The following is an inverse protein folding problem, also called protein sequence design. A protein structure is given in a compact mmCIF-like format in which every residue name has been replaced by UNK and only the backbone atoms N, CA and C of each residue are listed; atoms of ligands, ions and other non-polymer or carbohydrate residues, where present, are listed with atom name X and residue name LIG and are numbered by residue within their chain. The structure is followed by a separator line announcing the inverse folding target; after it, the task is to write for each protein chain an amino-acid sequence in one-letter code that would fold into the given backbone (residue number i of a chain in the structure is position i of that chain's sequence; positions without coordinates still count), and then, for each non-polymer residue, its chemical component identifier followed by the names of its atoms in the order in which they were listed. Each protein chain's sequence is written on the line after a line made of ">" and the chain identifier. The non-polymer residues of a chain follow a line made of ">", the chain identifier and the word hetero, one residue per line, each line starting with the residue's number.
data_IF_404456683973
#
_entry.id   IF_404456683973
#
_cell.length_a   1.000
_cell.length_b   1.000
_cell.length_c   1.000
_cell.angle_alpha   90.00
_cell.angle_beta   90.00
_cell.angle_gamma   90.00
#
_symmetry.space_group_name_H-M   'P 1'
#
loop_
_entity.id
_entity.type
_entity.pdbx_description
1 polymer ?
#
# COMPACT_ATOMS: atom_id res chain seq x y z
N UNK A 1 1.54 2.41 8.51
CA UNK A 1 2.51 1.92 6.92
C UNK A 1 3.41 2.21 6.17
N UNK A 2 4.69 1.94 6.22
CA UNK A 2 5.50 2.19 4.77
C UNK A 2 5.34 2.34 3.89
N UNK A 3 4.96 2.52 2.83
CA UNK A 3 4.77 2.50 1.57
C UNK A 3 5.46 3.16 0.39
N UNK A 4 5.19 3.07 -0.49
CA UNK A 4 6.15 3.76 -1.45
C UNK A 4 6.40 5.31 -1.28
N UNK A 5 5.17 6.20 -0.83
CA UNK A 5 5.11 7.24 -0.70
C UNK A 5 6.39 8.34 0.42
N UNK A 6 7.16 7.49 1.37
CA UNK A 6 7.78 7.80 2.26
C UNK A 6 9.28 8.66 1.35
N UNK A 7 9.32 7.51 -0.12
CA UNK A 7 10.58 8.16 -0.68
C UNK A 7 10.48 8.98 -1.54
N UNK A 8 8.88 8.92 -2.21
CA UNK A 8 8.40 9.61 -3.58
C UNK A 8 7.70 11.08 -2.74
N UNK A 9 7.16 11.01 -1.99
CA UNK A 9 6.51 12.12 -1.17
C UNK A 9 7.33 13.38 -1.07
N UNK A 10 8.27 13.34 -0.23
CA UNK A 10 9.39 14.38 -1.02
C UNK A 10 9.48 14.79 -1.18
N UNK A 11 10.03 14.49 -2.81
CA UNK A 11 10.49 14.98 -3.56
C UNK A 11 9.53 15.51 -4.96
N UNK A 12 8.08 14.71 -4.95
CA UNK A 12 7.04 15.37 -5.28
C UNK A 12 6.14 16.34 -4.50
N UNK A 13 6.54 16.62 -3.39
CA UNK A 13 5.86 17.67 -2.87
C UNK A 13 7.43 18.77 -2.47
N UNK A 14 8.37 18.57 -2.42
CA UNK A 14 8.93 19.80 -2.63
C UNK A 14 8.83 20.81 -3.59
N UNK A 15 7.86 20.57 -4.84
CA UNK A 15 8.13 21.99 -5.84
C UNK A 15 6.76 23.20 -5.41
N UNK A 16 6.17 22.57 -3.79
CA UNK A 16 5.30 23.43 -3.31
C UNK A 16 5.90 24.09 -1.93
N UNK A 17 7.37 23.96 -1.50
CA UNK A 17 7.88 24.17 -1.03
C UNK A 17 7.33 23.85 0.69
N UNK A 18 7.58 24.92 1.46
CA UNK A 18 7.20 24.96 2.80
C UNK A 18 5.42 24.70 3.09
N UNK A 19 4.99 25.44 2.33
CA UNK A 19 3.39 24.73 2.26
C UNK A 19 2.85 23.54 2.48
N UNK A 20 3.91 22.39 1.88
CA UNK A 20 3.49 20.86 1.72
C UNK A 20 3.41 20.37 3.05
N UNK A 21 3.88 21.19 4.03
CA UNK A 21 3.74 20.74 5.96
C UNK A 21 2.54 20.35 6.51
N UNK A 22 1.58 21.57 5.41
CA UNK A 22 0.02 21.34 5.61
C UNK A 22 -0.49 20.28 5.68
N UNK A 23 0.06 19.92 4.17
CA UNK A 23 -0.42 18.68 3.69
C UNK A 23 -0.32 17.62 4.57
N UNK A 24 0.94 17.45 4.83
CA UNK A 24 1.70 16.55 5.92
C UNK A 24 0.72 16.53 7.27
N UNK A 25 0.34 17.57 7.55
CA UNK A 25 -0.24 17.75 9.05
C UNK A 25 -1.59 17.19 8.86
N UNK A 26 -2.22 17.49 7.59
CA UNK A 26 -3.64 17.08 7.46
C UNK A 26 -3.62 15.43 7.47
N UNK A 27 -2.86 15.21 6.56
CA UNK A 27 -2.57 13.72 6.56
C UNK A 27 -2.52 12.86 7.36
N UNK A 28 -1.37 13.81 8.44
CA UNK A 28 -0.96 12.85 10.04
C UNK A 28 -2.44 12.55 10.66
N UNK A 29 -2.83 13.80 11.15
CA UNK A 29 -4.25 14.06 11.43
C UNK A 29 -5.40 13.14 11.28
N UNK A 30 -5.52 13.31 9.69
CA UNK A 30 -6.84 11.86 9.32
C UNK A 30 -6.33 10.48 9.54
N UNK A 31 -5.14 10.51 9.44
CA UNK A 31 -4.43 8.82 9.65
C UNK A 31 -4.59 9.13 11.46
N UNK A 32 -4.05 9.32 12.34
CA UNK A 32 -4.62 9.11 13.60
C UNK A 32 -5.68 8.96 13.84
N UNK A 33 -6.64 9.74 13.46
CA UNK A 33 -8.41 9.73 13.23
C UNK A 33 -9.20 8.31 12.96
N UNK A 34 -8.53 8.27 12.02
CA UNK A 34 -8.76 6.62 11.41
C UNK A 34 -8.10 5.26 12.14
N UNK A 35 -6.97 5.55 12.37
CA UNK A 35 -6.22 4.65 13.72
C UNK A 35 -6.77 4.39 14.73
N UNK A 36 -7.51 5.35 15.09
CA UNK A 36 -8.42 5.64 16.62
C UNK A 36 -9.88 4.93 16.47
N UNK A 37 -10.42 4.61 15.58
CA UNK A 37 -11.67 4.60 15.10
C UNK A 37 -11.67 3.24 14.56
N UNK A 38 -10.53 2.42 13.55
CA UNK A 38 -9.96 0.84 13.69
C UNK A 38 -9.84 0.25 14.64
N UNK A 39 -9.12 1.10 15.79
CA UNK A 39 -8.47 0.49 17.38
C UNK A 39 -9.58 0.42 18.25
N UNK A 40 -10.93 1.70 18.15
CA UNK A 40 -12.42 0.88 18.85
C UNK A 40 -13.14 -0.08 18.30
N UNK A 41 -13.21 -0.47 16.96
CA UNK A 41 -13.84 -1.18 16.54
C UNK A 41 -13.59 -2.61 16.32
N UNK A 42 -12.17 -2.69 16.18
CA UNK A 42 -11.35 -4.08 16.40
C UNK A 42 -12.01 -4.46 18.09
N UNK A 43 -11.58 -3.70 19.09
CA UNK A 43 -12.67 -4.20 20.31
C UNK A 43 -13.95 -4.09 20.32
N UNK A 44 -14.99 -3.72 20.23
CA UNK A 44 -16.09 -3.80 19.80
C UNK A 44 -16.59 -5.40 19.13
N UNK A 45 -15.84 -5.39 17.95
CA UNK A 45 -16.25 -6.57 17.03
C UNK A 45 -14.91 -7.34 16.80
N UNK A 46 -15.40 -8.77 17.52
CA UNK A 46 -14.06 -9.48 17.40
C UNK A 46 -14.36 -10.34 16.20
N UNK A 47 -15.34 -10.06 15.06
CA UNK A 47 -15.30 -11.30 14.35
C UNK A 47 -14.14 -10.51 12.95
N UNK A 48 -13.58 -11.69 12.43
CA UNK A 48 -12.49 -11.93 11.68
C UNK A 48 -13.15 -10.98 10.33
N UNK A 49 -12.21 -10.16 9.41
CA UNK A 49 -13.09 -9.49 8.48
C UNK A 49 -12.85 -8.09 8.41
N UNK A 50 -12.09 -7.11 9.20
CA UNK A 50 -11.73 -5.52 9.49
C UNK A 50 -12.88 -4.85 9.05
N UNK A 51 -12.60 -3.87 7.96
CA UNK A 51 -13.22 -3.16 7.51
C UNK A 51 -14.45 -3.43 7.25
N UNK A 52 -14.55 -5.03 6.56
CA UNK A 52 -15.90 -5.50 5.80
C UNK A 52 -16.78 -5.82 7.36
N UNK A 53 -16.22 -6.57 7.86
CA UNK A 53 -17.06 -6.86 9.22
C UNK A 53 -17.35 -5.99 10.08
N UNK A 54 -16.75 -4.74 10.52
CA UNK A 54 -17.20 -4.01 11.01
C UNK A 54 -18.19 -3.29 10.24
N UNK A 55 -18.60 -2.88 8.69
CA UNK A 55 -19.52 -2.10 8.41
C UNK A 55 -20.69 -2.99 8.15
N UNK A 56 -20.40 -4.17 7.74
CA UNK A 56 -21.08 -5.19 7.86
C UNK A 56 -22.27 -5.54 9.46
N UNK A 57 -21.77 -5.31 10.28
CA UNK A 57 -22.32 -5.60 11.70
C UNK A 57 -23.22 -4.41 11.97
N UNK A 58 -22.48 -2.75 11.27
CA UNK A 58 -23.25 -1.86 11.97
C UNK A 58 -24.21 -1.05 11.12
N UNK A 59 -24.00 -1.17 9.80
CA UNK A 59 -25.03 -1.08 8.74
C UNK A 59 -25.44 -1.99 7.61
N UNK A 60 -25.67 -3.26 8.31
CA UNK A 60 -26.00 -4.90 7.51
C UNK A 60 -25.39 -5.15 6.16
N UNK A 61 -25.86 -6.30 5.66
CA UNK A 61 -24.96 -7.11 4.63
C UNK A 61 -25.16 -5.97 3.52
N UNK A 62 -26.01 -5.02 3.06
CA UNK A 62 -25.58 -4.24 1.76
C UNK A 62 -24.42 -3.01 1.48
N UNK A 63 -24.63 -2.62 2.66
CA UNK A 63 -23.17 -1.45 2.93
C UNK A 63 -21.94 -2.85 3.67
N UNK A 64 -21.78 -3.75 3.86
CA UNK A 64 -20.77 -4.50 3.78
C UNK A 64 -20.36 -4.86 2.67
N UNK A 65 -21.31 -5.51 1.36
CA UNK A 65 -20.83 -5.49 0.37
C UNK A 65 -20.23 -4.52 -0.41
N UNK A 66 -20.17 -3.36 -0.71
CA UNK A 66 -20.16 -2.17 -0.70
C UNK A 66 -18.46 -2.12 -0.33
N UNK A 67 -18.42 -2.52 1.00
CA UNK A 67 -16.80 -2.04 1.61
C UNK A 67 -16.47 -3.06 1.22
N UNK A 68 -16.64 -4.60 1.33
CA UNK A 68 -15.85 -5.43 0.60
C UNK A 68 -15.37 -5.40 -0.76
N UNK A 69 -16.46 -5.29 -1.50
CA UNK A 69 -16.09 -5.11 -3.46
C UNK A 69 -14.90 -3.42 -3.50
N UNK A 70 -15.60 -2.31 -2.91
CA UNK A 70 -14.39 -1.33 -2.75
C UNK A 70 -13.04 -1.78 -1.97
N UNK A 71 -13.19 -2.16 -1.22
CA UNK A 71 -11.92 -2.59 -0.67
C UNK A 71 -11.07 -3.34 -1.47
N UNK A 72 -11.67 -4.38 -1.93
CA UNK A 72 -10.95 -5.10 -3.15
C UNK A 72 -10.91 -4.70 -4.33
N UNK A 73 -11.00 -4.31 -4.68
CA UNK A 73 -10.84 -3.00 -5.83
C UNK A 73 -9.75 -1.92 -5.77
N UNK A 74 -9.53 -1.49 -4.40
CA UNK A 74 -8.51 -0.55 -3.79
C UNK A 74 -7.59 -1.55 -4.01
N UNK A 75 -6.78 -3.15 -3.10
CA UNK A 75 -6.17 -3.90 -3.21
C UNK A 75 -5.44 -4.52 -4.72
N UNK A 76 -6.98 -4.04 -5.58
CA UNK A 76 -6.06 -4.43 -7.20
C UNK A 76 -5.14 -3.40 -7.81
N UNK A 77 -5.82 -1.83 -7.70
CA UNK A 77 -5.12 -0.66 -7.82
C UNK A 77 -4.24 -0.43 -7.33
N UNK A 78 -4.22 -0.53 -6.14
CA UNK A 78 -3.05 -0.45 -5.22
C UNK A 78 -1.88 -1.13 -5.62
N UNK A 79 -2.05 -2.68 -6.07
CA UNK A 79 -0.86 -3.65 -6.15
C UNK A 79 -0.33 -3.02 -7.42
N UNK A 80 -0.84 -2.73 -8.09
CA UNK A 80 -0.30 -2.59 -9.66
C UNK A 80 0.24 -0.73 -9.58
N UNK A 81 -0.34 -0.62 -8.59
CA UNK A 81 0.49 1.36 -8.28
C UNK A 81 1.86 0.77 -7.60
N UNK A 82 1.77 0.05 -7.00
CA UNK A 82 3.00 -0.43 -6.46
C UNK A 82 4.03 -0.85 -7.11
N UNK A 83 3.60 -1.83 -8.30
CA UNK A 83 4.38 -1.84 -9.30
C UNK A 83 5.10 -1.26 -10.11
N UNK A 84 4.17 -0.88 -10.62
CA UNK A 84 4.65 0.55 -11.83
C UNK A 84 5.45 1.50 -10.93
N UNK A 85 5.02 2.04 -9.52
CA UNK A 85 6.45 2.93 -8.53
C UNK A 85 7.70 1.73 -8.54
N UNK A 86 7.50 0.77 -8.66
CA UNK A 86 8.68 -0.41 -8.25
C UNK A 86 9.90 -0.40 -9.37
N UNK A 87 9.02 0.06 -10.66
CA UNK A 87 9.56 -0.36 -11.92
C UNK A 87 10.29 0.77 -12.23
N UNK A 88 9.08 2.30 -11.65
CA UNK A 88 9.85 3.63 -12.02
C UNK A 88 11.50 3.60 -11.09
N UNK A 89 11.51 3.12 -10.15
CA UNK A 89 12.64 2.76 -8.91
C UNK A 89 13.55 2.21 -9.36
N UNK A 90 13.89 1.36 -10.28
CA UNK A 90 14.85 0.46 -11.29
C UNK A 90 14.98 1.36 -12.42
N UNK A 91 14.02 2.09 -13.16
CA UNK A 91 14.55 2.88 -14.57
C UNK A 91 15.79 3.66 -14.13
N UNK A 92 15.76 4.19 -12.79
CA UNK A 92 16.90 5.06 -12.69
C UNK A 92 18.23 3.91 -12.81
N UNK A 93 18.38 2.67 -12.65
CA UNK A 93 19.58 1.64 -12.77
C UNK A 93 19.45 1.19 -14.34
N UNK A 94 18.45 1.04 -14.72
CA UNK A 94 18.19 0.20 -15.95
C UNK A 94 17.24 1.41 -16.70
N UNK A 95 18.10 2.40 -17.78
CA UNK A 95 17.84 3.27 -18.66
C UNK A 95 16.09 2.88 -20.00
N UNK A 96 16.59 1.63 -19.86
CA UNK A 96 15.95 1.04 -21.14
C UNK A 96 14.10 0.58 -20.71
N UNK A 97 14.06 0.91 -19.12
CA UNK A 97 12.90 0.47 -18.85
C UNK A 97 12.09 1.83 -19.19
N UNK A 98 12.70 3.11 -19.00
CA UNK A 98 12.29 4.29 -19.11
C UNK A 98 12.15 4.17 -20.78
N UNK A 99 13.00 4.15 -21.95
CA UNK A 99 12.83 3.95 -23.11
C UNK A 99 11.50 3.32 -23.16
N UNK A 100 10.95 2.16 -23.13
CA UNK A 100 10.45 1.49 -23.42
C UNK A 100 9.35 1.09 -22.83
N UNK A 101 8.19 1.65 -23.30
CA UNK A 101 6.58 1.59 -21.95
C UNK A 101 6.45 -0.49 -22.17
N UNK A 102 6.99 -1.13 -22.89
CA UNK A 102 6.92 -2.41 -23.00
C UNK A 102 7.09 -3.53 -22.23
N UNK A 103 8.51 -3.02 -21.79
CA UNK A 103 9.59 -3.66 -21.56
C UNK A 103 9.04 -3.26 -19.84
N UNK A 104 8.91 -1.90 -19.98
CA UNK A 104 8.32 -1.22 -17.90
C UNK A 104 6.60 -2.16 -17.70
N UNK A 105 6.10 -2.79 -18.46
CA UNK A 105 5.04 -3.25 -18.40
C UNK A 105 5.34 -4.99 -17.92
N UNK A 106 5.85 -5.71 -19.07
CA UNK A 106 6.40 -6.76 -18.94
C UNK A 106 7.39 -6.89 -17.54
N UNK A 107 8.25 -5.57 -17.04
CA UNK A 107 8.86 -6.48 -15.68
C UNK A 107 7.65 -5.65 -14.63
N UNK A 108 6.88 -5.15 -14.74
CA UNK A 108 6.00 -4.35 -13.73
C UNK A 108 4.54 -5.77 -13.34
N UNK A 109 4.71 -6.00 -14.46
CA UNK A 109 3.58 -7.50 -14.52
C UNK A 109 4.69 -8.96 -13.94
N UNK A 110 5.72 -8.74 -14.16
CA UNK A 110 6.55 -9.97 -13.81
C UNK A 110 6.81 -9.98 -11.98
N UNK A 111 6.59 -8.57 -11.90
CA UNK A 111 6.98 -8.30 -10.19
C UNK A 111 5.85 -8.87 -9.40
N UNK A 112 4.57 -8.23 -9.96
CA UNK A 112 3.19 -8.78 -9.85
C UNK A 112 3.50 -10.48 -9.17
N UNK A 113 3.99 -10.74 -10.58
CA UNK A 113 3.54 -12.43 -10.47
C UNK A 113 4.51 -13.14 -9.15
N UNK A 114 5.96 -12.61 -9.03
CA UNK A 114 6.58 -12.54 -8.69
C UNK A 114 6.40 -12.69 -7.03
N UNK A 115 5.80 -11.80 -6.58
CA UNK A 115 5.22 -11.57 -5.09
C UNK A 115 4.04 -12.17 -4.91
N UNK A 116 3.07 -12.46 -6.36
CA UNK A 116 2.09 -13.66 -6.13
C UNK A 116 2.30 -14.93 -5.84
N UNK A 117 3.48 -16.00 -6.11
CA UNK A 117 4.39 -16.73 -6.22
C UNK A 117 5.13 -16.80 -4.35
N UNK A 118 5.15 -15.41 -4.26
CA UNK A 118 5.79 -15.91 -2.77
C UNK A 118 4.88 -15.37 -1.78
N UNK A 119 3.72 -14.96 -2.06
CA UNK A 119 2.27 -15.17 -1.19
C UNK A 119 1.59 -16.46 -0.98
N UNK A 120 1.77 -17.61 -2.25
CA UNK A 120 1.27 -19.12 -2.14
C UNK A 120 2.36 -19.98 -1.61
N UNK A 121 3.53 -19.35 -0.95
CA UNK A 121 4.37 -20.24 -0.18
C UNK A 121 3.59 -19.97 1.38
N UNK A 122 4.54 -20.80 1.95
CA UNK A 122 4.81 -21.06 3.84
C UNK A 122 4.76 -19.76 4.11
N UNK A 123 3.38 -19.52 5.42
CA UNK A 123 3.07 -18.05 5.88
C UNK A 123 5.00 -17.96 6.62
N UNK A 124 5.51 -18.77 7.07
CA UNK A 124 7.49 -18.40 7.56
C UNK A 124 7.92 -17.37 6.27
N UNK A 125 8.05 -18.22 5.27
CA UNK A 125 8.91 -17.78 4.10
C UNK A 125 7.93 -16.51 3.83
N UNK A 126 6.94 -16.00 4.03
CA UNK A 126 6.19 -14.75 3.55
C UNK A 126 6.74 -13.98 4.83
N UNK A 127 6.80 -14.33 5.78
CA UNK A 127 7.03 -13.52 7.36
C UNK A 127 8.78 -12.76 7.09
N UNK A 128 9.04 -13.95 6.50
CA UNK A 128 10.59 -13.90 6.10
C UNK A 128 11.19 -12.50 5.07
N UNK A 129 10.11 -12.35 4.42
CA UNK A 129 10.47 -11.61 3.04
C UNK A 129 9.75 -10.08 3.67
N UNK A 130 9.22 -10.37 3.92
CA UNK A 130 8.28 -8.90 5.12
C UNK A 130 9.34 -8.48 6.01
N UNK A 131 10.24 -9.30 6.52
CA UNK A 131 10.77 -8.92 7.52
C UNK A 131 12.31 -8.04 6.80
N UNK A 132 12.92 -8.83 5.91
CA UNK A 132 14.23 -8.22 5.22
C UNK A 132 13.48 -7.18 4.84
N UNK A 133 12.43 -6.62 3.57
CA UNK A 133 12.22 -5.76 3.20
C UNK A 133 11.80 -4.58 3.98
N UNK A 134 10.99 -4.96 5.45
CA UNK A 134 10.73 -4.15 6.41
C UNK A 134 12.12 -3.32 7.19
N UNK A 135 13.71 -4.26 7.24
CA UNK A 135 14.64 -3.80 7.55
C UNK A 135 15.46 -3.12 6.66
N UNK A 136 15.56 -3.53 5.33
CA UNK A 136 15.76 -2.85 3.97
C UNK A 136 15.11 -1.47 4.04
N UNK A 137 14.03 -1.20 4.07
CA UNK A 137 13.57 0.47 4.46
C UNK A 137 13.76 1.26 5.29
N UNK A 138 13.81 0.49 6.44
CA UNK A 138 14.88 1.43 7.77
C UNK A 138 16.09 1.52 7.69
N UNK A 139 16.56 0.93 7.18
CA UNK A 139 18.08 1.36 7.15
C UNK A 139 18.74 2.39 6.62
N UNK A 140 18.15 2.97 5.53
CA UNK A 140 17.99 4.06 4.69
C UNK A 140 17.62 5.31 5.33
N UNK A 141 16.88 5.45 6.12
CA UNK A 141 16.13 6.57 6.83
C UNK A 141 16.82 6.78 8.21
#
# INVERSE_FOLDING_TARGET
>A
MTGSGIFLLPAALALYGGISIFGWMFTLVGSILFALVFSRLSKLITKSGGPYAYSREGFGDFTGFLVAWGYWLSIWTGNAAISVAGVGYLSVFIPSLKENPMISAIVAIAAIWLFTFINTLSIKKVGMVQLITTILKIVPL
#
